data_IF_667906915064
#
_entry.id   IF_667906915064
#
_cell.length_a   1.000
_cell.length_b   1.000
_cell.length_c   1.000
_cell.angle_alpha   90.00
_cell.angle_beta   90.00
_cell.angle_gamma   90.00
#
_symmetry.space_group_name_H-M   'P 1'
#
loop_
_entity.id
_entity.type
_entity.pdbx_description
1 polymer ?
#
# COMPACT_ATOMS: atom_id res chain seq x y z
N UNK A 1 -2.73 -27.65 -18.39
CA UNK A 1 -2.52 -28.59 -16.89
C UNK A 1 -3.29 -27.57 -16.64
N UNK A 2 -4.20 -27.93 -16.10
CA UNK A 2 -5.03 -27.61 -14.83
C UNK A 2 -4.53 -27.11 -13.47
N UNK A 3 -4.18 -26.36 -13.00
CA UNK A 3 -4.65 -26.02 -11.65
C UNK A 3 -5.30 -25.29 -11.56
N UNK A 4 -6.82 -25.61 -10.73
CA UNK A 4 -7.74 -24.63 -10.06
C UNK A 4 -7.26 -24.93 -8.65
N UNK A 5 -7.06 -24.08 -8.13
CA UNK A 5 -7.27 -24.10 -6.63
C UNK A 5 -8.46 -22.88 -6.02
N UNK A 6 -9.35 -23.27 -4.49
CA UNK A 6 -10.66 -22.55 -4.69
C UNK A 6 -9.90 -21.45 -3.98
N UNK A 7 -10.96 -20.10 -4.58
CA UNK A 7 -10.86 -18.96 -3.58
C UNK A 7 -12.21 -19.10 -2.96
N UNK A 8 -12.14 -19.43 -2.00
CA UNK A 8 -13.16 -19.33 -0.68
C UNK A 8 -13.77 -17.46 -0.83
N UNK A 9 -15.07 -17.29 -1.13
CA UNK A 9 -15.78 -16.69 -1.37
C UNK A 9 -16.22 -15.77 -0.13
N UNK A 10 -15.86 -14.18 -0.03
CA UNK A 10 -16.70 -13.53 0.26
C UNK A 10 -15.93 -12.03 -0.20
N UNK A 11 -16.40 -11.22 -0.86
CA UNK A 11 -16.03 -10.22 -1.36
C UNK A 11 -15.17 -9.14 -0.12
N UNK A 12 -14.07 -9.10 0.06
CA UNK A 12 -13.35 -8.13 0.49
C UNK A 12 -13.47 -7.16 0.38
N UNK A 13 -14.17 -6.53 1.45
CA UNK A 13 -14.70 -5.15 1.46
C UNK A 13 -14.13 -4.16 2.62
N UNK A 14 -12.95 -3.46 1.84
CA UNK A 14 -12.04 -2.67 2.73
C UNK A 14 -10.76 -2.62 2.71
N UNK A 15 -9.97 -2.80 1.59
CA UNK A 15 -9.06 -2.52 1.87
C UNK A 15 -8.69 -1.64 0.88
N UNK A 16 -7.20 -1.21 1.22
CA UNK A 16 -6.72 -0.13 -0.04
C UNK A 16 -5.14 -0.54 -0.03
N UNK A 17 -4.63 0.33 -1.10
CA UNK A 17 -3.06 0.64 -1.39
C UNK A 17 -2.86 1.79 -1.16
N UNK A 18 -1.57 2.04 -0.37
CA UNK A 18 -0.37 2.86 0.00
C UNK A 18 0.86 2.73 -1.39
N UNK A 19 0.60 3.38 -2.08
CA UNK A 19 1.43 3.35 -3.17
C UNK A 19 2.58 5.03 -2.52
N UNK A 20 4.13 4.37 -2.56
CA UNK A 20 5.02 5.75 -2.15
C UNK A 20 5.83 5.63 -3.86
N UNK A 21 5.15 6.70 -4.90
CA UNK A 21 6.12 6.68 -6.09
C UNK A 21 7.60 7.67 -5.45
N UNK A 22 8.15 7.16 -5.55
CA UNK A 22 10.33 8.27 -6.02
C UNK A 22 10.06 8.69 -7.75
N UNK A 23 10.03 9.50 -7.24
CA UNK A 23 10.55 10.47 -8.53
C UNK A 23 12.13 11.49 -8.76
N UNK A 24 13.34 10.26 -9.21
CA UNK A 24 14.48 10.57 -9.11
C UNK A 24 14.62 12.38 -9.54
N UNK A 25 15.14 12.82 -8.77
CA UNK A 25 15.95 14.65 -8.92
C UNK A 25 16.95 14.17 -10.64
N UNK A 26 17.13 14.00 -11.52
CA UNK A 26 18.26 13.97 -12.49
C UNK A 26 19.35 15.53 -12.29
N UNK A 27 19.18 16.13 -11.01
CA UNK A 27 20.02 17.07 -11.27
C UNK A 27 20.78 16.85 -9.43
N UNK A 28 21.55 15.73 -9.82
CA UNK A 28 22.96 15.82 -7.86
C UNK A 28 23.54 14.80 -8.24
N UNK A 29 24.81 14.90 -8.51
CA UNK A 29 26.08 13.70 -8.39
C UNK A 29 26.15 13.07 -7.87
N UNK A 30 27.09 12.10 -8.06
CA UNK A 30 27.56 10.64 -7.86
C UNK A 30 27.67 10.26 -6.40
N UNK A 31 27.52 11.54 -5.37
CA UNK A 31 27.93 11.68 -4.28
C UNK A 31 26.74 10.59 -3.27
N UNK A 32 25.75 11.04 -3.27
CA UNK A 32 25.01 10.74 -2.42
C UNK A 32 23.74 10.17 -2.28
N UNK A 33 24.67 8.66 -1.37
CA UNK A 33 24.07 7.57 -1.03
C UNK A 33 22.44 7.68 -0.92
N UNK A 34 22.01 8.80 -0.95
CA UNK A 34 20.29 8.65 -0.93
C UNK A 34 19.74 10.17 -2.26
N UNK A 35 20.05 9.61 -3.25
CA UNK A 35 19.44 10.32 -4.35
C UNK A 35 18.46 10.81 -3.45
N UNK A 36 18.37 12.41 -4.19
CA UNK A 36 16.78 13.23 -3.82
C UNK A 36 15.62 12.83 -4.30
N UNK A 37 15.38 12.15 -3.86
CA UNK A 37 13.77 11.33 -4.46
C UNK A 37 12.87 12.55 -4.06
N UNK A 38 11.96 12.69 -4.71
CA UNK A 38 10.42 13.60 -4.31
C UNK A 38 9.55 12.35 -3.99
N UNK A 39 9.15 12.12 -2.60
CA UNK A 39 8.36 10.97 -2.83
C UNK A 39 7.28 11.64 -2.81
N UNK A 40 6.04 10.62 -3.37
CA UNK A 40 4.53 11.17 -3.61
C UNK A 40 4.28 10.09 -2.73
N UNK A 41 2.91 10.38 -1.91
CA UNK A 41 2.02 9.28 -1.71
C UNK A 41 0.71 9.28 -2.44
N UNK A 42 0.41 8.04 -3.07
CA UNK A 42 -1.00 8.55 -3.33
C UNK A 42 -2.26 7.06 -2.75
N UNK A 43 -3.23 6.86 -2.26
CA UNK A 43 -4.18 5.83 -1.98
C UNK A 43 -4.87 5.18 -3.30
N UNK A 44 -4.97 3.96 -3.39
CA UNK A 44 -5.61 3.56 -3.87
C UNK A 44 -6.92 2.57 -3.49
N UNK A 45 -8.20 2.46 -3.48
CA UNK A 45 -9.19 2.18 -2.98
C UNK A 45 -9.77 1.14 -3.62
N UNK A 46 -9.08 0.26 -5.11
CA UNK A 46 -9.96 -0.51 -5.63
C UNK A 46 -9.42 -1.65 -5.57
N UNK A 47 -9.81 -2.40 -4.37
CA UNK A 47 -9.51 -4.04 -4.46
C UNK A 47 -11.11 -4.70 -5.06
N UNK A 48 -10.35 -5.21 -6.46
CA UNK A 48 -11.45 -6.28 -7.24
C UNK A 48 -11.73 -6.98 -5.81
N UNK A 49 -13.24 -7.94 -6.18
CA UNK A 49 -14.03 -8.98 -5.18
C UNK A 49 -12.65 -9.99 -5.28
N UNK A 50 -12.00 -10.24 -5.95
CA UNK A 50 -10.75 -11.51 -5.53
C UNK A 50 -9.85 -11.16 -4.74
N UNK A 51 -9.82 -9.76 -4.42
CA UNK A 51 -8.38 -9.16 -3.80
C UNK A 51 -7.26 -8.70 -5.14
N UNK A 52 -7.62 -9.13 -5.85
CA UNK A 52 -6.98 -8.70 -7.09
C UNK A 52 -6.85 -6.87 -7.45
N UNK A 53 -5.95 -6.26 -7.82
CA UNK A 53 -5.83 -4.97 -8.33
C UNK A 53 -5.01 -4.55 -9.78
N UNK A 54 -5.04 -3.53 -9.91
CA UNK A 54 -4.66 -3.40 -11.51
C UNK A 54 -4.70 -1.66 -11.05
N UNK A 55 -2.96 -1.20 -11.74
CA UNK A 55 -2.59 0.08 -11.54
C UNK A 55 -1.32 0.27 -12.38
N UNK A 56 -1.88 1.40 -12.95
CA UNK A 56 -0.89 2.07 -14.06
C UNK A 56 0.15 3.09 -13.28
N UNK A 57 1.59 2.67 -13.38
CA UNK A 57 2.20 3.70 -12.74
C UNK A 57 2.44 4.75 -14.04
N UNK A 58 3.29 5.93 -13.02
CA UNK A 58 3.92 7.02 -13.88
C UNK A 58 5.19 6.83 -14.16
N UNK A 59 5.73 6.74 -15.48
CA UNK A 59 6.52 6.08 -16.04
C UNK A 59 7.73 6.75 -15.69
N UNK A 60 7.73 8.57 -14.72
CA UNK A 60 8.67 9.30 -14.50
C UNK A 60 8.97 8.69 -13.19
N UNK A 61 7.97 7.60 -12.43
CA UNK A 61 8.48 7.32 -11.26
C UNK A 61 10.21 6.33 -11.62
N UNK A 62 11.14 6.19 -10.50
CA UNK A 62 12.22 5.43 -10.72
C UNK A 62 11.96 4.43 -9.64
N UNK A 63 11.32 4.68 -8.72
CA UNK A 63 10.97 4.04 -7.57
C UNK A 63 9.47 3.63 -7.24
N UNK A 64 9.09 2.10 -6.60
CA UNK A 64 7.74 2.13 -5.85
C UNK A 64 7.62 1.47 -5.16
N UNK A 65 7.12 1.76 -3.81
CA UNK A 65 6.40 0.99 -2.40
C UNK A 65 5.32 1.22 -2.46
N UNK A 66 4.59 -0.30 -2.58
CA UNK A 66 3.39 -0.57 -2.54
C UNK A 66 2.87 -1.54 -0.95
N UNK A 67 2.24 -0.94 -0.33
CA UNK A 67 1.64 -1.83 1.10
C UNK A 67 0.18 -1.65 0.68
N UNK A 68 -0.08 -2.97 0.44
CA UNK A 68 -1.12 -3.47 0.52
C UNK A 68 -2.09 -4.31 2.30
N UNK A 69 -2.79 -3.48 2.29
CA UNK A 69 -3.92 -3.30 3.65
C UNK A 69 -5.35 -4.11 3.22
N UNK A 70 -5.50 -4.92 3.51
CA UNK A 70 -6.98 -5.45 4.21
C UNK A 70 -6.97 -6.20 5.31
N UNK A 71 -8.42 -5.95 6.01
CA UNK A 71 -8.55 -6.80 6.69
C UNK A 71 -9.11 -8.43 7.23
N UNK A 72 -7.86 -8.67 8.38
CA UNK A 72 -7.75 -9.97 8.66
C UNK A 72 -6.21 -10.46 7.59
N UNK A 73 -5.60 -9.93 7.05
CA UNK A 73 -4.63 -10.36 5.72
C UNK A 73 -3.09 -9.65 6.57
N UNK A 74 -1.71 -10.33 6.49
CA UNK A 74 -0.90 -9.63 6.68
C UNK A 74 -0.57 -8.19 5.51
N UNK A 75 -0.15 -7.07 6.08
CA UNK A 75 0.37 -6.08 5.17
C UNK A 75 1.24 -6.54 4.22
N UNK A 76 0.71 -6.99 3.08
CA UNK A 76 1.68 -7.52 1.67
C UNK A 76 2.96 -6.12 1.29
N UNK A 77 3.83 -6.74 0.88
CA UNK A 77 4.73 -5.38 0.86
C UNK A 77 5.18 -5.71 -0.70
N UNK A 78 5.11 -4.38 -1.55
CA UNK A 78 6.28 -4.64 -2.79
C UNK A 78 6.77 -3.50 -3.22
N UNK A 79 8.64 -3.72 -3.24
CA UNK A 79 9.41 -2.70 -3.86
C UNK A 79 9.70 -3.21 -5.50
N UNK A 80 9.48 -1.97 -6.17
CA UNK A 80 10.06 -2.02 -7.53
C UNK A 80 10.65 -0.84 -7.94
N UNK A 81 11.95 -0.82 -8.30
CA UNK A 81 13.15 -0.25 -8.39
C UNK A 81 12.90 -0.41 -10.48
N UNK A 82 13.01 1.06 -11.21
CA UNK A 82 13.15 0.73 -12.26
C UNK A 82 14.05 0.53 -12.99
N UNK A 83 13.96 -0.57 -14.25
CA UNK A 83 15.58 -0.80 -15.24
C UNK A 83 14.82 -0.26 -15.85
N UNK A 84 16.22 0.27 -17.08
CA UNK A 84 15.99 1.00 -18.28
C UNK A 84 15.34 -0.27 -18.90
N UNK A 85 14.55 0.48 -19.90
CA UNK A 85 13.85 -0.55 -20.96
C UNK A 85 12.28 -1.05 -20.55
N UNK A 86 12.09 -0.82 -19.09
CA UNK A 86 10.49 -1.31 -18.63
C UNK A 86 9.62 -0.45 -18.64
N UNK A 87 8.81 -0.41 -19.27
CA UNK A 87 7.84 0.51 -19.86
C UNK A 87 6.49 0.27 -18.91
N UNK A 88 5.66 -0.56 -18.46
CA UNK A 88 4.85 -0.83 -17.33
C UNK A 88 4.68 -1.85 -16.57
N UNK A 89 4.16 -1.64 -15.38
CA UNK A 89 4.35 -2.76 -14.46
C UNK A 89 2.63 -3.14 -14.28
N UNK A 90 2.72 -4.62 -14.21
CA UNK A 90 1.52 -5.16 -14.14
C UNK A 90 1.55 -6.51 -12.84
N UNK A 91 1.23 -5.90 -11.79
CA UNK A 91 1.08 -6.76 -10.46
C UNK A 91 -0.05 -7.06 -9.55
N UNK A 92 0.03 -8.94 -9.30
CA UNK A 92 -1.22 -8.95 -8.59
C UNK A 92 -0.29 -9.89 -7.00
N UNK A 93 -0.77 -8.65 -6.24
CA UNK A 93 -0.56 -9.02 -4.77
C UNK A 93 -1.16 -10.55 -3.78
N UNK A 94 -0.46 -11.61 -3.55
CA UNK A 94 -0.82 -12.67 -2.75
C UNK A 94 -0.90 -12.59 -1.60
N UNK A 95 -2.26 -11.49 -0.80
CA UNK A 95 -2.15 -11.62 0.37
C UNK A 95 -2.23 -12.66 1.52
N UNK A 96 -1.81 -13.25 2.03
CA UNK A 96 -1.84 -14.06 3.38
C UNK A 96 -2.58 -13.41 4.58
N UNK A 97 -3.13 -14.65 4.41
CA UNK A 97 -3.96 -14.72 5.45
C UNK A 97 -3.30 -14.23 7.12
N UNK A 98 -3.87 -13.11 8.00
CA UNK A 98 -3.50 -13.23 9.15
C UNK A 98 -3.97 -13.87 10.42
N UNK A 99 -2.64 -14.69 10.58
CA UNK A 99 -2.82 -15.38 11.93
C UNK A 99 -3.64 -14.96 13.71
N UNK A 100 -3.02 -13.47 13.15
CA UNK A 100 -2.93 -12.82 14.16
C UNK A 100 -3.38 -11.09 13.97
N UNK A 101 -4.56 -10.84 13.64
CA UNK A 101 -4.75 -9.75 12.48
C UNK A 101 -4.76 -8.32 14.41
N UNK A 102 -5.10 -8.62 15.04
CA UNK A 102 -5.27 -7.87 16.50
C UNK A 102 -3.61 -7.14 16.40
N UNK A 103 -2.45 -7.93 16.45
CA UNK A 103 -1.16 -7.55 16.62
C UNK A 103 -0.47 -6.92 15.36
N UNK A 104 -1.06 -7.16 14.52
CA UNK A 104 -1.00 -6.67 13.10
C UNK A 104 -0.83 -5.41 12.98
N UNK A 105 -2.49 -5.13 13.09
CA UNK A 105 -3.19 -4.15 13.00
C UNK A 105 -2.22 -2.82 14.13
N UNK A 106 -2.26 -3.35 14.75
CA UNK A 106 -1.36 -2.38 16.51
C UNK A 106 0.33 -2.14 15.77
N UNK A 107 1.22 -3.11 15.37
CA UNK A 107 2.28 -3.39 15.08
C UNK A 107 2.62 -2.75 13.72
N UNK A 108 1.85 -2.86 12.85
CA UNK A 108 1.74 -3.03 11.48
C UNK A 108 1.30 -1.90 10.53
N UNK A 109 0.03 -1.88 10.75
CA UNK A 109 -0.94 -1.12 10.09
C UNK A 109 -1.20 0.61 10.62
N UNK A 110 -1.32 0.43 11.91
CA UNK A 110 -1.66 1.42 12.66
C UNK A 110 -0.46 2.51 12.40
N UNK A 111 0.94 1.96 12.39
CA UNK A 111 2.36 2.90 12.09
C UNK A 111 2.18 3.39 10.75
N UNK A 112 2.14 2.36 9.55
CA UNK A 112 2.06 2.75 8.41
C UNK A 112 1.19 3.87 7.83
N UNK A 113 -0.13 3.46 8.41
CA UNK A 113 -0.92 4.33 8.13
C UNK A 113 -0.05 6.14 8.59
N UNK A 114 -0.39 6.47 10.03
CA UNK A 114 0.27 7.26 10.67
C UNK A 114 1.28 8.33 9.95
N UNK A 115 2.17 7.15 10.06
CA UNK A 115 3.19 8.03 8.63
C UNK A 115 2.52 8.89 8.09
N UNK A 116 1.48 8.28 7.14
CA UNK A 116 0.52 8.75 6.10
C UNK A 116 0.28 10.57 6.67
N UNK A 117 -0.55 10.53 7.50
CA UNK A 117 -0.98 11.54 8.23
C UNK A 117 0.13 12.52 8.80
N UNK A 118 1.20 12.19 9.20
CA UNK A 118 2.10 13.22 9.93
C UNK A 118 3.14 13.36 8.83
N UNK A 119 3.64 12.44 7.87
CA UNK A 119 4.92 13.26 7.51
C UNK A 119 4.38 14.00 6.20
N UNK A 120 5.07 15.19 5.98
CA UNK A 120 4.67 16.31 5.26
C UNK A 120 5.13 15.58 3.46
N UNK A 121 6.12 14.87 3.65
CA UNK A 121 6.39 14.36 2.13
C UNK A 121 5.66 13.22 1.54
N UNK A 122 4.63 12.32 2.58
CA UNK A 122 3.95 11.63 2.03
C UNK A 122 2.49 11.68 2.53
N UNK A 123 2.09 13.29 3.02
CA UNK A 123 0.87 13.52 2.64
C UNK A 123 -0.09 13.54 1.68
N UNK A 124 -1.22 12.69 2.04
CA UNK A 124 -1.75 12.17 1.31
C UNK A 124 -3.34 13.62 1.05
N UNK A 125 -3.84 13.90 -0.02
CA UNK A 125 -4.92 14.63 -0.01
C UNK A 125 -6.33 14.24 0.73
N UNK A 126 -7.01 15.26 1.49
CA UNK A 126 -8.01 15.37 2.53
C UNK A 126 -8.98 14.34 2.45
N UNK A 127 -9.44 14.15 1.26
CA UNK A 127 -10.83 12.84 1.25
C UNK A 127 -9.73 11.44 1.71
N UNK A 128 -8.23 11.29 1.84
CA UNK A 128 -7.64 10.04 1.46
C UNK A 128 -7.33 10.20 3.09
N UNK A 129 -7.12 11.19 3.80
CA UNK A 129 -6.31 11.09 4.91
C UNK A 129 -7.43 10.78 6.04
N UNK A 130 -8.71 11.28 5.81
CA UNK A 130 -10.15 11.16 6.35
C UNK A 130 -10.74 9.95 6.09
N UNK A 131 -10.45 8.99 4.91
CA UNK A 131 -10.58 7.65 4.25
C UNK A 131 -10.25 6.85 5.74
N UNK A 132 -8.55 7.20 5.78
CA UNK A 132 -8.04 6.49 6.47
C UNK A 132 -7.92 6.54 7.98
N UNK A 133 -7.81 7.87 8.24
CA UNK A 133 -8.96 7.77 9.48
C UNK A 133 -10.14 6.67 10.53
N UNK A 134 -11.21 7.04 9.39
CA UNK A 134 -12.04 6.32 9.50
C UNK A 134 -12.12 5.19 9.69
N UNK A 135 -11.54 4.91 8.66
CA UNK A 135 -11.25 3.08 8.23
C UNK A 135 -10.25 2.83 10.02
N UNK A 136 -9.39 3.11 9.96
CA UNK A 136 -8.64 3.10 11.41
C UNK A 136 -9.31 2.78 12.33
N UNK A 137 -10.14 3.99 13.06
CA UNK A 137 -11.06 3.74 14.09
C UNK A 137 -11.68 2.85 14.12
N UNK A 138 -12.35 2.55 13.07
CA UNK A 138 -13.17 1.19 12.57
C UNK A 138 -12.67 -0.37 13.12
N UNK A 139 -11.81 -0.32 12.40
CA UNK A 139 -10.87 -1.30 12.94
C UNK A 139 -10.32 -1.57 14.02
N UNK A 140 -10.00 -0.31 14.88
CA UNK A 140 -9.89 -0.36 16.42
C UNK A 140 -10.79 -0.53 17.36
N UNK A 141 -12.24 -0.69 16.93
CA UNK A 141 -13.43 -0.75 17.58
C UNK A 141 -13.96 -2.18 17.55
N UNK A 142 -13.72 -2.65 16.08
CA UNK A 142 -13.85 -3.72 15.74
C UNK A 142 -13.27 -5.08 16.68
N UNK A 143 -11.92 -4.52 16.64
CA UNK A 143 -10.41 -5.73 17.26
C UNK A 143 -10.57 -5.21 19.16
N UNK A 144 -10.91 -4.38 19.31
CA UNK A 144 -10.22 -3.78 20.52
C UNK A 144 -11.33 -3.95 21.44
N UNK A 145 -12.44 -3.46 20.78
CA UNK A 145 -13.76 -2.58 21.39
C UNK A 145 -14.03 -0.81 21.72
N UNK A 146 -14.95 -0.38 21.95
CA UNK A 146 -14.66 1.07 23.40
C UNK A 146 -14.03 0.79 24.01
N UNK A 147 -13.19 1.24 24.49
CA UNK A 147 -12.59 1.67 26.25
C UNK A 147 -13.77 2.49 26.64
#
# INVERSE_FOLDING_TARGET
GQVEDVVSGKPVGGGFIIIKEFYGSFAGNETSEAGNFIPRARLLRSLKADGSFEMDFDWRASQFELNFVEQGYEVHRFRFQRQLGVGNLHYVAKMIPSSNWADELVLGVTPLVQNLLLEPGYRLPEPDQLFLGEWLAKQRQENFGTE
#
